data_IF_787395256243
#
_entry.id   IF_787395256243
#
_cell.length_a   1.000
_cell.length_b   1.000
_cell.length_c   1.000
_cell.angle_alpha   90.00
_cell.angle_beta   90.00
_cell.angle_gamma   90.00
#
_symmetry.space_group_name_H-M   'P 1'
#
loop_
_entity.id
_entity.type
_entity.pdbx_description
1 polymer ?
#
# COMPACT_ATOMS: atom_id res chain seq x y z
N UNK A 1 4.13 9.77 -0.12
CA UNK A 1 3.19 9.51 -1.22
C UNK A 1 3.09 10.57 -2.05
N UNK A 2 3.41 10.58 -3.71
CA UNK A 2 3.36 11.29 -4.23
C UNK A 2 1.50 11.52 -5.10
N UNK A 3 1.40 12.53 -5.96
CA UNK A 3 -0.26 12.71 -6.17
C UNK A 3 -0.30 11.60 -6.87
N UNK A 4 0.34 10.54 -7.74
CA UNK A 4 0.04 9.33 -9.15
C UNK A 4 -0.09 8.37 -7.71
N UNK A 5 0.34 8.40 -6.41
CA UNK A 5 0.34 7.05 -6.33
C UNK A 5 -0.83 6.88 -4.66
N UNK A 6 -1.27 8.16 -4.64
CA UNK A 6 -3.21 8.35 -4.05
C UNK A 6 -3.87 8.21 -4.92
N UNK A 7 -3.78 8.70 -6.41
CA UNK A 7 -5.15 8.07 -7.36
C UNK A 7 -4.66 6.67 -7.44
N UNK A 8 -3.72 5.79 -7.49
CA UNK A 8 -3.15 4.41 -7.62
C UNK A 8 -3.87 4.03 -6.48
N UNK A 9 -4.22 4.27 -5.56
CA UNK A 9 -4.62 3.70 -3.80
C UNK A 9 -5.48 4.29 -3.53
N UNK A 10 -6.44 5.00 -4.30
CA UNK A 10 -7.39 5.68 -3.48
C UNK A 10 -8.36 4.81 -3.29
N UNK A 11 -8.86 3.56 -3.63
CA UNK A 11 -9.70 2.96 -3.00
C UNK A 11 -9.00 2.08 -1.80
N UNK A 12 -7.64 1.67 -1.80
CA UNK A 12 -7.28 0.82 -0.75
C UNK A 12 -6.90 2.01 0.79
N UNK A 13 -6.48 3.46 0.18
CA UNK A 13 -6.49 4.50 1.35
C UNK A 13 -8.36 3.91 1.95
N UNK A 14 -9.46 4.63 1.16
CA UNK A 14 -10.75 4.80 1.29
C UNK A 14 -11.16 3.72 2.71
N UNK A 15 -10.63 2.32 3.33
CA UNK A 15 -10.83 1.54 3.80
C UNK A 15 -10.50 1.66 4.71
N UNK A 16 -10.74 1.65 6.09
CA UNK A 16 -10.75 2.57 7.78
C UNK A 16 -9.47 1.73 8.16
N UNK A 17 -9.56 0.74 7.80
CA UNK A 17 -8.59 -0.45 8.00
C UNK A 17 -7.08 -0.33 7.64
N UNK A 18 -7.26 0.87 6.76
CA UNK A 18 -5.87 1.00 5.69
C UNK A 18 -5.27 2.34 6.15
N UNK A 19 -6.23 3.28 5.83
CA UNK A 19 -5.96 4.38 5.93
C UNK A 19 -4.84 4.99 4.98
N UNK A 20 -4.46 6.24 5.05
CA UNK A 20 -2.86 6.26 4.56
C UNK A 20 -1.96 6.04 5.40
N UNK A 21 -1.86 6.12 6.65
CA UNK A 21 -0.55 5.15 7.46
C UNK A 21 -0.45 3.80 7.41
N UNK A 22 -1.55 3.26 7.12
CA UNK A 22 -1.51 1.76 6.85
C UNK A 22 -0.87 1.57 5.40
N UNK A 23 -1.12 2.25 4.48
CA UNK A 23 -0.63 2.28 2.78
C UNK A 23 0.72 2.69 2.93
N UNK A 24 1.24 3.96 3.54
CA UNK A 24 2.58 3.96 3.27
C UNK A 24 3.35 2.95 4.38
N UNK A 25 2.70 2.15 5.55
CA UNK A 25 3.19 0.79 6.09
C UNK A 25 3.97 -0.19 4.95
N UNK A 26 2.58 -0.35 3.91
CA UNK A 26 3.09 -1.11 3.07
C UNK A 26 3.82 -1.05 2.07
N UNK A 27 4.35 0.30 1.11
CA UNK A 27 4.94 0.60 0.72
C UNK A 27 6.32 0.84 1.35
N UNK A 28 6.43 1.31 2.79
CA UNK A 28 8.09 0.76 3.23
C UNK A 28 8.16 -0.38 4.11
N UNK A 29 7.32 -1.48 3.43
CA UNK A 29 7.64 -2.88 3.76
C UNK A 29 8.45 -3.91 2.91
N UNK A 30 9.17 -4.61 2.82
CA UNK A 30 10.08 -5.62 2.27
C UNK A 30 9.20 -7.32 2.43
N UNK A 31 9.05 -7.13 1.64
CA UNK A 31 8.39 -8.76 1.67
C UNK A 31 9.31 -9.85 0.58
N UNK A 32 9.68 -11.15 1.33
CA UNK A 32 10.30 -12.06 0.36
C UNK A 32 9.61 -13.61 -0.09
N UNK A 33 9.25 -13.48 -1.27
CA UNK A 33 8.38 -14.14 -2.02
C UNK A 33 9.84 -15.71 -2.01
N UNK A 34 9.24 -17.01 -1.81
CA UNK A 34 10.17 -17.78 -2.01
C UNK A 34 9.18 -18.93 -2.73
N UNK A 35 9.86 -19.23 -3.95
CA UNK A 35 8.50 -20.05 -4.78
C UNK A 35 7.79 -19.38 -5.33
N UNK A 36 7.58 -19.75 -6.78
CA UNK A 36 6.53 -18.93 -7.66
C UNK A 36 5.95 -19.92 -8.49
N UNK A 37 5.35 -21.54 -7.76
CA UNK A 37 5.05 -22.57 -8.79
C UNK A 37 3.89 -22.63 -8.76
#
# INVERSE_FOLDING_TARGET
MKDQELLRYSKQIMLPQIDIEGQQKIMDSTVLIIGMG
#
